data_IF_465903192222
#
_entry.id   IF_465903192222
#
_cell.length_a   1.000
_cell.length_b   1.000
_cell.length_c   1.000
_cell.angle_alpha   90.00
_cell.angle_beta   90.00
_cell.angle_gamma   90.00
#
_symmetry.space_group_name_H-M   'P 1'
#
loop_
_entity.id
_entity.type
_entity.pdbx_description
1 polymer ?
#
# COMPACT_ATOMS: atom_id res chain seq x y z
N UNK A 1 7.80 26.46 -9.24
CA UNK A 1 7.00 25.39 -8.82
C UNK A 1 5.62 25.38 -10.15
N UNK A 2 5.56 24.56 -10.66
CA UNK A 2 3.91 24.67 -11.38
C UNK A 2 2.99 24.13 -10.82
N UNK A 3 1.70 24.84 -10.21
CA UNK A 3 0.58 24.56 -9.94
C UNK A 3 -0.65 24.20 -10.83
N UNK A 4 -1.21 23.05 -10.61
CA UNK A 4 -2.02 22.52 -11.61
C UNK A 4 -3.40 22.44 -10.84
N UNK A 5 -4.83 23.05 -11.32
CA UNK A 5 -5.87 22.57 -10.21
C UNK A 5 -6.83 22.43 -11.29
N UNK A 6 -7.42 21.06 -11.05
CA UNK A 6 -8.72 20.08 -11.64
C UNK A 6 -9.38 19.50 -10.80
N UNK A 7 -10.83 19.27 -11.55
CA UNK A 7 -11.44 18.31 -10.74
C UNK A 7 -11.38 16.57 -11.10
N UNK A 8 -11.04 15.91 -9.86
CA UNK A 8 -10.70 14.44 -10.32
C UNK A 8 -12.18 13.95 -10.72
N UNK A 9 -12.20 13.01 -12.10
CA UNK A 9 -13.39 12.73 -12.66
C UNK A 9 -13.19 11.06 -12.32
N UNK A 10 -12.06 10.27 -12.29
CA UNK A 10 -11.65 8.80 -11.99
C UNK A 10 -10.20 8.78 -11.73
N UNK A 11 -9.85 7.38 -11.47
CA UNK A 11 -8.71 6.90 -10.53
C UNK A 11 -8.44 5.60 -11.36
N UNK A 12 -7.52 5.50 -12.30
CA UNK A 12 -7.14 4.23 -12.77
C UNK A 12 -5.85 3.96 -12.65
N UNK A 13 -5.28 2.65 -12.60
CA UNK A 13 -3.85 2.31 -12.44
C UNK A 13 -3.43 1.21 -13.30
N UNK A 14 -2.38 1.18 -13.13
CA UNK A 14 -1.76 -0.11 -14.49
C UNK A 14 -0.05 -0.91 -13.24
N UNK A 15 -0.32 -1.95 -13.16
CA UNK A 15 1.19 -2.42 -12.71
C UNK A 15 2.09 -2.94 -14.19
N UNK A 16 3.31 -2.01 -14.10
CA UNK A 16 4.41 -1.90 -14.89
C UNK A 16 5.51 -2.57 -14.36
N UNK A 17 6.48 -2.81 -15.17
CA UNK A 17 7.83 -3.49 -14.93
C UNK A 17 8.93 -2.69 -14.04
N UNK A 18 8.25 -1.39 -14.30
CA UNK A 18 8.98 -0.05 -12.66
C UNK A 18 8.04 -0.36 -11.27
N UNK A 19 6.91 -1.02 -11.36
CA UNK A 19 5.96 -0.94 -10.07
C UNK A 19 4.61 -0.06 -10.76
N UNK A 20 3.87 0.02 -9.62
CA UNK A 20 2.51 0.41 -10.33
C UNK A 20 2.40 1.81 -10.14
N UNK A 21 1.47 2.25 -11.14
CA UNK A 21 1.38 4.08 -11.85
C UNK A 21 0.07 3.83 -11.34
N UNK A 22 -0.05 5.09 -11.20
CA UNK A 22 -1.94 5.79 -10.92
C UNK A 22 -2.28 6.44 -11.61
N UNK A 23 -3.12 7.02 -12.69
CA UNK A 23 -3.74 7.63 -13.38
C UNK A 23 -4.75 8.46 -12.73
N UNK A 24 -4.73 10.01 -12.61
CA UNK A 24 -5.43 10.68 -12.16
C UNK A 24 -6.42 11.32 -13.55
N UNK A 25 -7.77 10.97 -13.47
CA UNK A 25 -8.17 11.82 -14.58
C UNK A 25 -8.87 12.82 -14.55
N UNK A 26 -9.42 14.07 -15.50
CA UNK A 26 -10.05 15.39 -14.50
C UNK A 26 -9.93 16.21 -15.94
N UNK A 27 -10.55 17.02 -15.16
CA UNK A 27 -11.03 18.54 -16.26
C UNK A 27 -10.08 19.99 -15.34
N UNK A 28 -9.59 20.67 -16.21
CA UNK A 28 -9.09 22.05 -15.53
C UNK A 28 -9.91 23.26 -15.35
N UNK A 29 -9.25 24.17 -14.48
CA UNK A 29 -10.19 25.33 -14.94
C UNK A 29 -10.68 26.14 -16.00
N UNK A 30 -9.57 25.59 -16.98
CA UNK A 30 -10.14 26.24 -18.08
C UNK A 30 -11.44 24.79 -19.41
N UNK A 31 -11.24 23.95 -18.45
CA UNK A 31 -12.83 23.02 -19.33
C UNK A 31 -11.95 21.74 -20.18
N UNK A 32 -10.73 21.90 -20.02
CA UNK A 32 -9.59 21.00 -20.76
C UNK A 32 -9.16 19.40 -19.95
N UNK A 33 -9.54 18.51 -20.52
CA UNK A 33 -8.94 17.27 -20.01
C UNK A 33 -7.25 17.06 -19.65
N UNK A 34 -7.16 16.24 -18.89
CA UNK A 34 -5.96 16.65 -17.82
C UNK A 34 -5.72 15.10 -17.37
N UNK A 35 -4.68 14.83 -17.28
CA UNK A 35 -3.99 13.23 -16.88
C UNK A 35 -2.95 13.78 -16.16
N UNK A 36 -2.78 13.58 -14.80
CA UNK A 36 -1.67 13.42 -13.68
C UNK A 36 -1.50 12.01 -13.70
N UNK A 37 -0.05 11.81 -14.17
CA UNK A 37 0.34 10.33 -13.74
C UNK A 37 1.41 9.94 -12.80
N UNK A 38 0.88 9.33 -11.90
CA UNK A 38 1.92 9.07 -10.26
C UNK A 38 2.67 7.62 -10.65
N UNK A 39 3.95 7.93 -10.51
CA UNK A 39 4.50 6.65 -11.13
C UNK A 39 5.36 6.08 -9.96
N UNK A 40 5.27 7.10 -8.41
CA UNK A 40 6.35 6.96 -7.38
C UNK A 40 5.24 6.19 -6.23
N UNK A 41 4.07 6.07 -6.67
CA UNK A 41 2.77 5.00 -5.26
C UNK A 41 3.71 4.10 -5.08
N UNK A 42 3.72 3.71 -3.80
CA UNK A 42 4.06 2.62 -3.57
C UNK A 42 3.02 1.53 -2.77
N UNK A 43 2.17 0.72 -3.02
CA UNK A 43 1.03 0.17 -2.76
C UNK A 43 1.31 -0.67 -1.24
N UNK A 44 0.78 -0.53 -0.20
CA UNK A 44 0.87 -0.86 1.15
C UNK A 44 -0.15 -1.28 1.99
N UNK A 45 0.09 -2.25 2.75
CA UNK A 45 -1.43 -2.54 3.49
C UNK A 45 -0.48 -2.64 5.19
N UNK A 46 -1.91 -2.98 6.25
CA UNK A 46 -1.33 -2.83 7.70
C UNK A 46 -2.12 -4.12 8.04
N UNK A 47 -1.09 -5.11 8.77
CA UNK A 47 -1.35 -6.01 9.47
C UNK A 47 -1.25 -6.08 10.77
N UNK A 48 -2.60 -6.37 11.66
CA UNK A 48 -2.22 -6.65 12.64
C UNK A 48 -2.25 -7.93 13.42
N UNK A 49 -0.97 -8.28 14.14
CA UNK A 49 -0.61 -8.87 15.02
C UNK A 49 -1.53 -10.03 15.92
N UNK A 50 -1.86 -10.78 15.82
CA UNK A 50 -2.61 -11.28 16.91
C UNK A 50 -1.68 -11.21 18.18
N UNK A 51 -1.95 -11.53 19.33
CA UNK A 51 -1.68 -11.01 21.03
C UNK A 51 -0.28 -11.57 21.46
N UNK A 52 0.06 -12.93 21.12
CA UNK A 52 1.14 -13.36 21.43
C UNK A 52 1.88 -13.74 20.32
N UNK A 53 1.73 -12.80 18.86
CA UNK A 53 2.49 -12.70 17.59
C UNK A 53 3.54 -11.43 18.02
N UNK A 54 4.89 -11.51 18.07
CA UNK A 54 5.49 -10.47 17.89
C UNK A 54 5.50 -9.95 16.34
N UNK A 55 5.10 -8.81 16.20
CA UNK A 55 5.38 -7.32 14.95
C UNK A 55 6.73 -8.16 14.63
N UNK A 56 8.12 -8.32 15.23
CA UNK A 56 8.98 -8.54 14.94
C UNK A 56 9.42 -10.23 14.08
N UNK A 57 8.59 -11.01 14.65
CA UNK A 57 8.36 -12.08 14.12
C UNK A 57 7.97 -12.42 12.42
N UNK A 58 7.44 -11.43 12.09
CA UNK A 58 6.86 -10.80 10.96
C UNK A 58 7.95 -10.23 10.04
N UNK A 59 8.09 -9.28 10.22
CA UNK A 59 9.27 -8.94 10.04
C UNK A 59 10.75 -10.14 9.74
N UNK A 60 10.99 -10.98 10.75
CA UNK A 60 11.92 -11.81 10.23
C UNK A 60 11.78 -13.01 9.53
N UNK A 61 10.75 -13.37 9.31
CA UNK A 61 10.16 -14.20 8.16
C UNK A 61 10.27 -13.62 6.63
N UNK A 62 10.11 -12.22 6.80
CA UNK A 62 9.72 -11.59 5.23
C UNK A 62 11.06 -11.38 4.42
N UNK A 63 11.87 -10.55 5.65
CA UNK A 63 13.70 -10.14 4.93
C UNK A 63 14.27 -11.34 4.09
N UNK A 64 14.24 -12.62 3.78
CA UNK A 64 15.01 -13.78 3.68
C UNK A 64 14.29 -14.18 2.41
N UNK A 65 13.18 -13.85 2.09
CA UNK A 65 12.63 -14.77 0.40
C UNK A 65 11.71 -13.77 -0.28
N UNK A 66 11.56 -12.36 -0.16
CA UNK A 66 10.43 -11.96 -1.01
C UNK A 66 11.65 -10.15 -1.34
N UNK A 67 12.32 -10.09 -2.65
CA UNK A 67 12.66 -9.50 -3.12
C UNK A 67 11.54 -8.10 -3.87
N UNK A 68 10.58 -7.93 -3.00
CA UNK A 68 9.06 -7.16 -3.78
C UNK A 68 8.69 -6.52 -2.11
N UNK A 69 9.46 -6.81 -1.20
CA UNK A 69 9.27 -6.15 -0.36
C UNK A 69 9.88 -4.17 -0.23
N UNK A 70 9.87 -3.03 -0.34
CA UNK A 70 10.62 -1.95 -0.22
C UNK A 70 10.50 -1.48 1.30
N UNK A 71 9.32 -2.17 2.32
CA UNK A 71 9.69 -1.35 3.54
C UNK A 71 8.90 -2.04 4.57
N UNK A 72 8.86 -2.37 5.69
CA UNK A 72 8.35 -3.11 7.07
C UNK A 72 8.29 -2.09 8.19
N UNK A 73 7.56 -1.79 8.57
CA UNK A 73 7.65 -0.54 9.80
C UNK A 73 6.21 -0.84 10.70
N UNK A 74 6.73 -0.90 11.86
CA UNK A 74 5.41 -0.63 13.11
C UNK A 74 5.03 0.70 13.41
N UNK A 75 3.88 0.86 13.33
CA UNK A 75 2.93 1.50 13.42
C UNK A 75 1.72 1.92 14.34
N UNK A 76 1.22 2.84 15.08
CA UNK A 76 0.43 2.95 16.25
C UNK A 76 -1.15 3.47 15.01
N UNK A 77 -2.34 2.92 15.27
CA UNK A 77 -3.40 3.29 14.16
C UNK A 77 -4.27 3.01 15.20
N UNK A 78 -5.14 3.47 14.67
CA UNK A 78 -7.07 3.50 15.06
C UNK A 78 -7.84 2.57 14.52
N UNK A 79 -7.92 1.17 14.68
CA UNK A 79 -9.09 0.34 14.47
C UNK A 79 -10.15 0.62 15.29
N UNK A 80 -11.34 0.72 14.81
CA UNK A 80 -12.94 1.41 15.22
C UNK A 80 -12.62 1.91 17.01
N UNK A 81 -12.02 2.67 17.12
CA UNK A 81 -11.65 3.64 18.17
C UNK A 81 -10.49 3.16 19.31
N UNK A 82 -10.08 1.65 18.73
CA UNK A 82 -9.17 1.28 19.31
C UNK A 82 -7.43 2.12 19.23
N UNK A 83 -6.49 1.98 19.86
CA UNK A 83 -5.17 2.30 19.03
C UNK A 83 -4.89 0.68 18.58
N UNK A 84 -3.79 0.95 18.19
CA UNK A 84 -3.58 -0.89 17.58
C UNK A 84 -2.28 -0.72 17.57
N UNK A 85 -1.10 -1.78 17.31
CA UNK A 85 -0.18 -1.52 17.27
C UNK A 85 -0.03 -2.49 15.77
N UNK A 86 -0.05 -1.58 14.79
CA UNK A 86 -0.02 -2.50 13.14
C UNK A 86 1.52 -2.55 12.41
N UNK A 87 1.06 -3.79 12.09
CA UNK A 87 3.04 -3.82 10.62
C UNK A 87 2.30 -3.54 9.52
N UNK A 88 2.69 -2.25 9.02
CA UNK A 88 2.90 -1.81 7.74
C UNK A 88 3.82 -2.18 6.82
N UNK A 89 3.27 -3.39 5.93
CA UNK A 89 4.26 -3.33 4.51
C UNK A 89 3.90 -2.71 3.71
N UNK A 90 4.68 -2.23 2.89
CA UNK A 90 5.09 -1.25 1.62
C UNK A 90 5.83 -2.39 0.59
N UNK A 91 4.82 -2.75 -0.86
CA UNK A 91 5.60 -3.80 -1.58
C UNK A 91 5.76 -2.75 -3.05
N UNK A 92 6.42 -3.76 -3.69
CA UNK A 92 6.22 -3.00 -5.29
C UNK A 92 4.79 -2.85 -6.42
N UNK A 93 4.56 -3.61 -6.28
CA UNK A 93 3.79 -3.75 -6.77
C UNK A 93 1.87 -4.28 -5.72
N UNK A 94 0.90 -3.69 -6.79
CA UNK A 94 -0.47 -4.44 -6.16
C UNK A 94 -0.28 -5.91 -6.02
N UNK A 95 0.19 -6.73 -7.10
CA UNK A 95 0.18 -8.08 -7.14
C UNK A 95 0.82 -8.47 -6.12
N UNK A 96 2.31 -7.86 -5.70
CA UNK A 96 2.80 -8.53 -4.55
C UNK A 96 2.21 -8.02 -3.24
N UNK A 97 1.14 -6.95 -3.34
CA UNK A 97 0.29 -6.67 -2.29
C UNK A 97 -0.42 -8.05 -2.05
N UNK A 98 -1.51 -8.29 -2.90
CA UNK A 98 -2.39 -9.44 -3.05
C UNK A 98 -1.90 -10.58 -2.36
N UNK A 99 -0.80 -10.86 -2.96
CA UNK A 99 -0.07 -12.28 -2.77
C UNK A 99 0.31 -12.12 -1.30
N UNK A 100 1.14 -11.29 -0.63
CA UNK A 100 1.26 -10.98 0.67
C UNK A 100 0.30 -11.17 1.39
N UNK A 101 -0.49 -10.02 1.28
CA UNK A 101 -1.98 -10.23 2.16
C UNK A 101 -2.60 -11.29 2.58
N UNK A 102 -2.79 -12.19 1.23
CA UNK A 102 -3.01 -13.52 1.55
C UNK A 102 -1.89 -14.70 1.88
N UNK A 103 -1.07 -14.28 1.98
CA UNK A 103 -0.21 -15.39 2.67
C UNK A 103 0.24 -15.16 4.24
N UNK A 104 -0.12 -14.26 4.41
CA UNK A 104 0.03 -13.78 6.32
C UNK A 104 -1.74 -14.10 6.72
N UNK A 105 -2.43 -14.00 6.14
CA UNK A 105 -4.26 -14.20 6.74
C UNK A 105 -3.86 -16.18 6.49
N UNK A 106 -3.75 -16.64 5.42
CA UNK A 106 -3.22 -17.88 5.69
C UNK A 106 -2.40 -19.07 6.89
N UNK A 107 -1.62 -18.31 7.43
CA UNK A 107 -0.78 -18.54 8.17
C UNK A 107 -1.26 -18.31 9.59
N UNK A 108 -2.31 -17.75 9.76
CA UNK A 108 -3.87 -17.56 10.84
C UNK A 108 -2.39 -16.28 11.85
N UNK A 109 -1.63 -15.32 11.52
CA UNK A 109 -0.48 -14.69 12.40
C UNK A 109 -1.13 -13.38 12.76
N UNK A 110 -2.05 -12.93 11.62
CA UNK A 110 -3.04 -11.80 11.78
C UNK A 110 -4.41 -12.08 12.43
N UNK A 111 -5.05 -10.86 13.32
CA UNK A 111 -6.29 -10.93 13.21
C UNK A 111 -7.21 -11.02 12.00
N UNK A 112 -7.82 -11.52 11.90
CA UNK A 112 -9.15 -11.55 10.90
C UNK A 112 -10.57 -10.35 10.97
#
# INVERSE_FOLDING_TARGET
MKALRFYLLDISGETTPQGSVIWLWGIDDAGKRVLIVDKVFKPYFYAIPKEDTRPDSILSSWQTDHADILDVSIEEKKLIGQTVRAVKITCTSTETLEAAASYLSKRGLVQQ
#
